data_IF_557067179022
#
_entry.id   IF_557067179022
#
_cell.length_a   1.000
_cell.length_b   1.000
_cell.length_c   1.000
_cell.angle_alpha   90.00
_cell.angle_beta   90.00
_cell.angle_gamma   90.00
#
_symmetry.space_group_name_H-M   'P 1'
#
loop_
_entity.id
_entity.type
_entity.pdbx_description
1 polymer ?
#
# COMPACT_ATOMS: atom_id res chain seq x y z
N UNK A 1 5.79 -0.82 -14.60
CA UNK A 1 5.36 0.41 -13.70
C UNK A 1 4.41 1.31 -14.66
N UNK A 2 3.32 2.11 -14.57
CA UNK A 2 2.39 2.64 -15.09
C UNK A 2 2.28 3.79 -14.19
N UNK A 3 2.18 4.71 -14.75
CA UNK A 3 1.79 6.32 -13.83
C UNK A 3 0.17 6.49 -14.50
N UNK A 4 -0.27 6.32 -13.33
CA UNK A 4 -1.81 6.87 -12.91
C UNK A 4 -2.06 8.26 -12.97
N UNK A 5 -2.83 8.79 -13.87
CA UNK A 5 -3.17 10.95 -13.72
C UNK A 5 -4.28 10.77 -12.90
N UNK A 6 -3.78 11.68 -11.89
CA UNK A 6 -5.24 12.05 -10.74
C UNK A 6 -4.85 13.11 -9.94
N UNK A 7 -5.21 14.35 -11.35
CA UNK A 7 -4.52 15.66 -10.86
C UNK A 7 -5.53 16.30 -9.54
N UNK A 8 -6.74 15.33 -9.23
CA UNK A 8 -7.98 15.93 -8.60
C UNK A 8 -7.82 15.15 -7.30
N UNK A 9 -6.43 14.28 -6.60
CA UNK A 9 -6.26 13.81 -5.79
C UNK A 9 -5.30 14.55 -5.32
N UNK A 10 -5.83 15.43 -4.34
CA UNK A 10 -4.83 16.31 -3.43
C UNK A 10 -5.67 16.10 -1.81
N UNK A 11 -4.55 16.30 -0.94
CA UNK A 11 -4.71 16.15 0.55
C UNK A 11 -4.92 17.58 1.21
N UNK A 12 -5.07 18.01 0.88
CA UNK A 12 -5.12 19.37 1.67
C UNK A 12 -6.53 19.59 1.95
N UNK A 13 -7.51 19.26 1.45
CA UNK A 13 -8.98 19.25 1.59
C UNK A 13 -9.04 17.82 1.73
N UNK A 14 -10.15 17.30 2.17
CA UNK A 14 -11.11 15.92 2.24
C UNK A 14 -11.36 15.54 0.68
N UNK A 15 -10.42 14.28 -0.20
CA UNK A 15 -10.81 14.49 -1.82
C UNK A 15 -12.22 13.40 -1.82
N UNK A 16 -12.36 13.99 -3.05
CA UNK A 16 -13.77 12.69 -3.15
C UNK A 16 -12.63 11.49 -3.71
N UNK A 17 -12.88 10.75 -2.58
CA UNK A 17 -12.11 9.26 -2.36
C UNK A 17 -13.16 8.28 -3.53
N UNK A 18 -13.93 8.61 -3.69
CA UNK A 18 -15.10 7.93 -4.93
C UNK A 18 -14.65 7.94 -6.00
N UNK A 19 -14.43 9.40 -6.50
CA UNK A 19 -14.13 9.43 -7.66
C UNK A 19 -12.54 9.48 -8.05
N UNK A 20 -12.05 9.93 -7.15
CA UNK A 20 -10.51 9.06 -6.99
C UNK A 20 -10.65 7.85 -7.37
N UNK A 21 -10.95 6.83 -6.44
CA UNK A 21 -11.03 5.58 -6.70
C UNK A 21 -11.44 5.05 -7.81
N UNK A 22 -12.57 5.90 -8.66
CA UNK A 22 -12.91 4.97 -10.05
C UNK A 22 -11.80 4.81 -10.66
N UNK A 23 -10.96 6.07 -11.11
CA UNK A 23 -9.50 6.48 -12.14
C UNK A 23 -9.12 5.38 -11.55
N UNK A 24 -8.27 5.33 -10.44
CA UNK A 24 -7.32 4.43 -10.04
C UNK A 24 -7.48 3.01 -10.26
N UNK A 25 -8.96 2.61 -9.70
CA UNK A 25 -9.52 0.81 -9.76
C UNK A 25 -9.37 0.24 -10.86
N UNK A 26 -9.54 1.76 -12.05
CA UNK A 26 -9.74 1.64 -13.78
C UNK A 26 -8.62 1.01 -14.13
N UNK A 27 -7.35 1.34 -13.74
CA UNK A 27 -6.01 0.96 -14.28
C UNK A 27 -5.48 -0.05 -13.50
N UNK A 28 -5.89 -0.65 -12.18
CA UNK A 28 -5.96 -1.72 -11.52
C UNK A 28 -6.69 -2.78 -11.85
N UNK A 29 -7.45 -2.72 -12.53
CA UNK A 29 -8.52 -3.56 -13.31
C UNK A 29 -7.83 -4.01 -14.61
N UNK A 30 -7.51 -2.78 -15.66
CA UNK A 30 -6.33 -3.11 -16.65
C UNK A 30 -5.66 -3.85 -16.71
N UNK A 31 -4.53 -3.68 -15.67
CA UNK A 31 -3.48 -4.21 -15.74
C UNK A 31 -3.57 -6.02 -15.16
N UNK A 32 -4.47 -6.07 -14.38
CA UNK A 32 -4.51 -7.16 -13.32
C UNK A 32 -5.87 -7.57 -13.16
N UNK A 33 -6.69 -7.88 -13.53
CA UNK A 33 -8.29 -8.16 -13.81
C UNK A 33 -7.83 -9.84 -13.77
N UNK A 34 -9.03 -10.81 -13.43
CA UNK A 34 -8.80 -11.97 -12.80
C UNK A 34 -7.53 -12.25 -11.65
N UNK A 35 -6.40 -11.41 -11.44
CA UNK A 35 -5.63 -11.89 -10.20
C UNK A 35 -6.11 -11.64 -9.05
N UNK A 36 -5.22 -12.18 -7.78
CA UNK A 36 -5.19 -12.08 -6.80
C UNK A 36 -4.35 -11.17 -6.15
N UNK A 37 -4.52 -9.87 -6.19
CA UNK A 37 -3.58 -9.25 -5.06
C UNK A 37 -3.60 -8.84 -4.23
N UNK A 38 -1.84 -8.30 -3.23
CA UNK A 38 -2.14 -7.95 -2.09
C UNK A 38 -1.42 -5.86 -2.21
N UNK A 39 -1.70 -4.94 -1.81
CA UNK A 39 -1.88 -3.78 -2.83
C UNK A 39 -1.56 -2.97 -1.40
N UNK A 40 -0.15 -2.52 -1.16
CA UNK A 40 0.38 -1.85 -0.84
C UNK A 40 0.31 0.06 -1.34
N UNK A 41 -0.28 0.76 -0.22
CA UNK A 41 0.11 2.56 -0.72
C UNK A 41 0.92 3.20 0.26
N UNK A 42 1.38 4.06 -0.98
CA UNK A 42 3.02 4.30 0.01
C UNK A 42 3.00 5.98 -0.67
N UNK A 43 2.72 6.45 0.60
CA UNK A 43 2.83 8.41 0.71
C UNK A 43 4.75 8.73 0.95
N UNK A 44 5.39 9.33 -0.02
CA UNK A 44 6.32 9.68 0.05
C UNK A 44 6.83 10.53 1.37
N UNK A 45 6.19 11.14 1.79
CA UNK A 45 5.86 12.16 2.51
C UNK A 45 6.49 11.28 4.38
N UNK A 46 6.23 9.36 4.24
CA UNK A 46 6.54 8.55 5.28
C UNK A 46 8.43 8.17 4.79
N UNK A 47 8.82 8.68 3.42
CA UNK A 47 9.92 8.36 3.48
C UNK A 47 10.99 9.88 3.08
N UNK A 48 11.87 10.41 4.32
CA UNK A 48 12.06 11.96 4.33
C UNK A 48 13.56 11.47 3.79
N UNK A 49 13.84 12.70 2.74
CA UNK A 49 15.03 12.61 1.74
C UNK A 49 14.60 11.64 0.21
N UNK A 50 14.03 10.54 -0.01
CA UNK A 50 13.52 10.41 -0.97
C UNK A 50 12.39 10.92 -1.87
N UNK A 51 12.26 11.01 -3.09
CA UNK A 51 11.62 11.61 -4.09
C UNK A 51 10.69 10.27 -4.38
N UNK A 52 9.72 10.52 -5.34
CA UNK A 52 9.11 9.31 -5.83
C UNK A 52 9.95 8.47 -6.43
N UNK A 53 10.22 8.77 -7.16
CA UNK A 53 10.95 8.25 -8.80
C UNK A 53 12.34 7.44 -7.88
N UNK A 54 13.26 7.63 -6.47
CA UNK A 54 13.99 7.39 -5.50
C UNK A 54 13.32 6.09 -5.23
N UNK A 55 12.16 6.47 -4.52
CA UNK A 55 11.14 5.24 -4.29
C UNK A 55 11.05 4.19 -4.74
N UNK A 56 10.52 4.15 -5.68
CA UNK A 56 10.63 3.24 -7.32
C UNK A 56 11.70 2.89 -7.29
N UNK A 57 13.11 3.38 -7.66
CA UNK A 57 13.75 2.86 -8.24
C UNK A 57 14.18 1.11 -6.90
N UNK A 58 14.21 2.22 -5.56
CA UNK A 58 14.80 1.20 -3.80
C UNK A 58 13.60 -0.15 -4.65
N UNK A 59 12.12 0.32 -4.27
CA UNK A 59 11.19 -1.08 -4.69
C UNK A 59 11.41 -1.89 -5.93
N UNK A 60 11.64 -1.11 -7.16
CA UNK A 60 12.39 -2.40 -7.85
C UNK A 60 13.34 -3.42 -7.55
N UNK A 61 14.19 -2.50 -7.10
CA UNK A 61 15.26 -3.31 -6.36
C UNK A 61 15.25 -4.45 -5.57
N UNK A 62 14.39 -3.81 -4.68
CA UNK A 62 14.21 -4.24 -3.23
C UNK A 62 12.95 -4.94 -2.91
N UNK A 63 12.35 -5.00 -4.05
CA UNK A 63 10.70 -5.79 -4.17
C UNK A 63 10.03 -4.66 -2.75
N UNK A 64 10.47 -4.09 -2.22
CA UNK A 64 9.64 -3.33 -0.87
C UNK A 64 10.43 -1.68 -0.60
N UNK A 65 9.55 -1.24 0.16
CA UNK A 65 9.51 0.43 0.63
C UNK A 65 10.74 -0.21 1.86
N UNK A 66 10.37 -1.36 2.44
CA UNK A 66 11.36 -1.59 3.64
C UNK A 66 12.86 -1.42 3.53
N UNK A 67 13.83 -0.31 2.93
CA UNK A 67 14.88 -0.46 2.46
C UNK A 67 15.52 -0.10 3.85
N UNK A 68 15.75 -0.19 4.62
CA UNK A 68 16.49 0.16 6.07
C UNK A 68 15.90 -0.66 7.28
N UNK A 69 16.77 -1.64 7.15
CA UNK A 69 16.46 -2.63 8.00
C UNK A 69 16.72 -2.14 9.46
N UNK A 70 16.98 -1.04 9.88
CA UNK A 70 16.42 0.23 11.23
C UNK A 70 15.69 0.62 11.48
N UNK A 71 14.77 1.03 9.98
CA UNK A 71 13.80 1.80 10.30
C UNK A 71 12.43 0.91 11.02
N UNK A 72 12.20 1.69 12.38
CA UNK A 72 10.78 1.22 12.86
C UNK A 72 10.00 0.58 12.31
N UNK A 73 9.29 -0.79 12.94
CA UNK A 73 7.93 -1.69 11.91
C UNK A 73 7.11 -0.42 11.55
N UNK A 74 6.24 -1.15 11.32
CA UNK A 74 4.79 -0.21 10.38
C UNK A 74 4.35 -0.13 12.08
N UNK A 75 3.46 0.89 12.14
CA UNK A 75 3.07 1.32 13.75
C UNK A 75 2.39 0.62 14.38
N UNK A 76 1.92 -0.58 13.61
CA UNK A 76 1.37 -1.66 14.57
C UNK A 76 1.91 -2.59 15.16
N UNK A 77 2.83 -2.37 16.40
CA UNK A 77 3.22 -3.45 17.34
C UNK A 77 2.05 -4.17 17.10
N UNK A 78 1.59 -5.53 16.95
CA UNK A 78 1.48 -6.29 17.30
C UNK A 78 1.17 -7.36 17.98
N UNK A 79 0.07 -6.98 19.16
CA UNK A 79 0.20 -7.77 20.44
C UNK A 79 1.20 -8.88 20.29
N UNK A 80 0.58 -9.87 19.91
CA UNK A 80 1.76 -11.19 19.26
C UNK A 80 2.90 -10.99 19.13
N UNK A 81 3.75 -10.19 18.60
CA UNK A 81 5.17 -9.81 18.44
C UNK A 81 5.63 -10.56 17.13
N UNK A 82 4.82 -10.90 16.39
CA UNK A 82 4.75 -11.23 15.04
C UNK A 82 5.91 -10.48 14.22
N UNK A 83 6.53 -11.53 13.01
CA UNK A 83 7.07 -10.68 12.21
C UNK A 83 5.90 -10.33 11.37
N UNK A 84 5.88 -9.16 10.65
CA UNK A 84 4.74 -8.41 9.09
C UNK A 84 5.92 -7.74 8.52
N UNK A 85 6.26 -8.20 7.41
CA UNK A 85 7.17 -7.44 6.63
C UNK A 85 6.14 -6.11 6.28
N UNK A 86 5.16 -6.09 5.80
CA UNK A 86 4.59 -4.85 5.34
C UNK A 86 2.96 -5.11 5.83
N UNK A 87 2.29 -4.03 5.68
CA UNK A 87 0.66 -4.07 6.10
C UNK A 87 0.19 -3.85 4.79
N UNK A 88 -1.03 -4.56 4.14
CA UNK A 88 -1.70 -4.10 2.90
C UNK A 88 -3.17 -4.50 3.28
N UNK A 89 -3.39 -4.80 1.53
CA UNK A 89 -5.04 -4.73 1.19
C UNK A 89 -5.25 -5.94 0.00
N UNK A 90 -5.83 -6.84 0.63
CA UNK A 90 -5.84 -8.08 -0.50
C UNK A 90 -7.11 -8.36 -0.55
N UNK A 91 -7.10 -8.46 -2.40
CA UNK A 91 -7.74 -8.22 -3.46
C UNK A 91 -7.91 -9.50 -4.24
N UNK A 92 -9.64 -9.60 -5.03
CA UNK A 92 -9.42 -10.69 -6.03
C UNK A 92 -9.86 -9.32 -7.36
N UNK A 93 -8.80 -8.99 -8.68
CA UNK A 93 -9.21 -7.96 -9.50
C UNK A 93 -10.41 -8.65 -10.11
N UNK A 94 -11.38 -7.87 -9.78
CA UNK A 94 -12.76 -8.22 -10.91
C UNK A 94 -13.71 -6.64 -11.39
N UNK A 95 -13.93 -7.26 -12.13
CA UNK A 95 -14.78 -5.75 -13.15
C UNK A 95 -15.54 -4.99 -12.54
N UNK A 96 -15.89 -5.13 -11.05
CA UNK A 96 -16.42 -4.31 -9.99
C UNK A 96 -15.89 -3.73 -8.95
N UNK A 97 -14.43 -4.74 -9.00
CA UNK A 97 -13.23 -3.83 -7.73
C UNK A 97 -13.64 -2.41 -7.25
N UNK A 98 -13.62 -2.44 -6.11
CA UNK A 98 -13.29 -0.94 -5.63
C UNK A 98 -12.78 -0.98 -4.26
N UNK A 99 -11.40 -0.77 -4.57
CA UNK A 99 -10.28 -0.60 -3.78
C UNK A 99 -9.62 0.56 -3.11
N UNK A 100 -9.25 1.52 -4.27
CA UNK A 100 -8.91 2.31 -3.59
C UNK A 100 -9.66 3.76 -3.21
N UNK A 101 -10.82 3.91 -3.31
CA UNK A 101 -11.50 4.93 -2.68
C UNK A 101 -11.40 4.27 -0.76
N UNK A 102 -11.13 3.16 -0.28
CA UNK A 102 -11.19 2.76 0.73
C UNK A 102 -9.95 2.95 1.61
N UNK A 103 -8.79 2.52 0.12
CA UNK A 103 -7.26 2.63 0.67
C UNK A 103 -6.96 4.38 0.98
N UNK A 104 -7.10 5.28 0.42
CA UNK A 104 -7.23 6.67 0.74
C UNK A 104 -8.21 6.88 1.35
N UNK A 105 -9.07 6.97 1.76
CA UNK A 105 -10.24 7.65 2.64
C UNK A 105 -9.41 6.82 3.93
N UNK A 106 -8.53 5.51 4.34
CA UNK A 106 -8.28 5.15 5.27
C UNK A 106 -7.13 6.01 5.60
N UNK A 107 -6.19 6.29 4.47
CA UNK A 107 -5.11 7.03 4.34
C UNK A 107 -5.37 8.04 5.11
N UNK A 108 -6.44 8.96 4.90
CA UNK A 108 -6.27 10.62 5.36
C UNK A 108 -6.76 10.31 6.33
N UNK A 109 -7.78 9.74 7.09
CA UNK A 109 -8.51 10.07 7.75
C UNK A 109 -7.88 9.72 9.14
N UNK A 110 -6.56 8.30 8.98
CA UNK A 110 -5.55 7.58 10.03
C UNK A 110 -4.44 8.29 9.94
N UNK A 111 -3.93 9.07 9.21
CA UNK A 111 -3.01 9.85 9.16
C UNK A 111 -3.57 11.35 9.81
N UNK A 112 -4.23 12.02 9.76
CA UNK A 112 -5.15 13.01 10.63
C UNK A 112 -4.60 12.99 12.19
N UNK A 113 -5.50 11.44 12.47
CA UNK A 113 -5.52 10.94 13.80
C UNK A 113 -4.45 10.61 14.38
N UNK A 114 -3.21 10.96 13.71
CA UNK A 114 -2.08 10.07 14.22
C UNK A 114 -0.56 10.33 13.94
N UNK A 115 -0.75 11.58 13.19
CA UNK A 115 0.39 12.48 12.87
C UNK A 115 -0.40 13.70 12.36
N UNK A 116 -1.15 13.76 12.76
CA UNK A 116 -2.07 15.57 13.30
C UNK A 116 -1.69 16.41 11.82
N UNK A 117 -1.92 15.58 10.24
CA UNK A 117 -1.80 15.66 8.97
C UNK A 117 -2.28 14.83 8.32
N UNK A 118 -2.90 14.82 7.27
CA UNK A 118 -3.16 13.74 5.77
C UNK A 118 -2.11 13.65 5.13
N UNK A 119 -1.84 12.02 4.64
CA UNK A 119 -1.21 11.61 3.78
C UNK A 119 -1.59 10.90 2.54
N UNK A 120 -0.88 11.88 1.11
CA UNK A 120 -1.28 11.80 0.14
C UNK A 120 -0.71 10.04 -0.30
N UNK A 121 -1.37 9.41 -1.00
CA UNK A 121 -0.92 8.26 -1.58
C UNK A 121 0.10 8.48 -2.90
N UNK A 122 1.37 7.88 -3.25
CA UNK A 122 2.26 8.91 -4.29
C UNK A 122 2.70 7.21 -4.73
N UNK A 123 2.57 5.93 -4.45
CA UNK A 123 2.75 4.69 -5.09
C UNK A 123 1.91 3.75 -4.20
N UNK A 124 1.64 3.12 -5.55
CA UNK A 124 0.32 1.52 -5.14
C UNK A 124 1.60 0.38 -5.61
N UNK A 125 2.14 -0.35 -4.89
CA UNK A 125 3.23 -1.76 -4.71
C UNK A 125 1.92 -2.79 -4.87
N UNK A 126 1.55 -3.68 -6.25
CA UNK A 126 0.80 -4.64 -6.33
C UNK A 126 1.62 -5.69 -6.11
N UNK A 127 1.43 -6.61 -6.14
CA UNK A 127 2.39 -8.10 -5.42
C UNK A 127 1.00 -9.11 -5.54
N UNK A 128 1.84 -10.17 -6.16
CA UNK A 128 0.93 -11.91 -6.25
C UNK A 128 1.13 -12.11 -4.72
N UNK A 129 -0.78 -12.12 -4.51
CA UNK A 129 -0.74 -12.84 -3.33
C UNK A 129 -0.18 -14.15 -3.12
N UNK A 130 -0.13 -14.97 -3.97
CA UNK A 130 0.42 -16.35 -4.52
C UNK A 130 1.94 -16.59 -3.34
N UNK A 131 2.38 -15.49 -3.69
CA UNK A 131 4.29 -15.27 -3.14
C UNK A 131 4.09 -14.48 -1.89
N UNK A 132 2.97 -14.46 -0.92
CA UNK A 132 2.72 -13.66 0.63
C UNK A 132 2.70 -14.66 1.07
N UNK A 133 2.52 -14.75 2.36
CA UNK A 133 2.03 -15.29 3.62
C UNK A 133 0.87 -13.86 4.65
N UNK A 134 -0.06 -14.36 4.45
CA UNK A 134 -0.79 -13.63 5.50
C UNK A 134 -0.77 -14.03 7.10
N UNK A 135 -0.41 -12.86 7.63
CA UNK A 135 0.01 -12.41 9.16
C UNK A 135 -1.54 -12.36 10.09
N UNK A 136 -1.85 -13.19 10.60
CA UNK A 136 -3.09 -12.96 11.29
C UNK A 136 -2.68 -12.33 12.77
N UNK A 137 -2.78 -11.21 13.43
CA UNK A 137 -2.46 -10.63 14.47
C UNK A 137 -3.61 -9.54 15.03
N UNK A 138 -3.67 -9.00 15.85
CA UNK A 138 -4.15 -7.59 16.55
C UNK A 138 -3.01 -6.45 17.21
N UNK A 139 -3.96 -5.60 16.74
CA UNK A 139 -3.36 -4.27 17.28
C UNK A 139 -3.61 -4.03 18.67
N UNK A 140 -2.81 -3.30 19.68
CA UNK A 140 -3.20 -2.65 20.59
C UNK A 140 -3.90 -2.19 20.82
N UNK A 141 -4.71 -2.22 21.90
CA UNK A 141 -6.32 -1.37 22.32
C UNK A 141 -7.34 -2.07 21.46
N UNK A 142 -7.51 -3.22 20.92
CA UNK A 142 -7.98 -3.21 19.94
C UNK A 142 -8.57 -4.78 20.20
N UNK A 143 -9.70 -5.15 20.60
CA UNK A 143 -10.37 -7.00 20.82
C UNK A 143 -10.71 -7.68 19.55
N UNK A 144 -10.52 -7.06 17.93
CA UNK A 144 -10.58 -8.06 16.67
C UNK A 144 -8.94 -8.17 16.02
N UNK A 145 -9.28 -9.23 15.20
CA UNK A 145 -8.30 -9.92 14.63
C UNK A 145 -8.05 -9.63 13.15
N UNK A 146 -7.18 -8.65 13.01
CA UNK A 146 -7.07 -8.50 11.58
C UNK A 146 -5.89 -9.14 10.73
N UNK A 147 -6.13 -8.95 9.35
CA UNK A 147 -5.36 -9.53 8.34
C UNK A 147 -4.88 -9.10 6.65
N UNK A 148 -4.94 -8.14 7.76
CA UNK A 148 -3.88 -7.02 6.59
C UNK A 148 -2.18 -7.09 6.68
N UNK A 149 -1.70 -7.49 7.31
CA UNK A 149 -0.02 -7.91 7.59
C UNK A 149 0.48 -9.36 6.72
N UNK A 150 1.73 -8.68 6.05
CA UNK A 150 1.74 -9.87 5.19
C UNK A 150 3.95 -9.92 5.38
N UNK A 151 3.90 -11.57 4.95
CA UNK A 151 5.34 -11.64 4.82
C UNK A 151 5.77 -12.60 3.69
N UNK A 152 6.43 -12.16 3.00
CA UNK A 152 7.51 -12.58 1.86
C UNK A 152 7.58 -13.92 2.05
N UNK A 153 7.34 -15.09 1.08
CA UNK A 153 7.27 -16.46 0.97
C UNK A 153 8.89 -16.85 1.09
N UNK A 154 9.40 -16.20 -0.09
CA UNK A 154 10.77 -16.21 -0.81
C UNK A 154 11.12 -14.44 0.04
N UNK A 155 12.23 -14.60 1.43
CA UNK A 155 12.51 -13.47 1.46
C UNK A 155 14.15 -12.69 1.22
N UNK A 156 14.37 -13.80 0.15
CA UNK A 156 15.59 -13.52 -0.67
C UNK A 156 15.63 -12.76 -1.95
N UNK A 157 14.22 -13.51 -3.01
CA UNK A 157 13.54 -12.69 -3.92
C UNK A 157 12.07 -12.07 -3.54
N UNK A 158 12.86 -11.34 -2.58
CA UNK A 158 10.91 -10.25 -2.44
C UNK A 158 10.91 -9.67 -3.60
N UNK A 159 11.63 -9.38 -5.21
CA UNK A 159 11.67 -8.42 -6.14
C UNK A 159 10.66 -9.25 -6.70
N UNK A 160 10.31 -10.84 -7.12
CA UNK A 160 9.51 -11.46 -7.93
C UNK A 160 7.99 -11.70 -7.32
N UNK A 161 7.95 -11.07 -6.60
CA UNK A 161 6.61 -11.18 -5.54
C UNK A 161 6.07 -9.72 -5.98
N UNK A 162 6.75 -8.83 -6.44
CA UNK A 162 6.20 -7.53 -7.26
C UNK A 162 5.86 -7.69 -8.48
N UNK A 163 4.40 -7.50 -8.52
CA UNK A 163 3.87 -7.77 -9.85
C UNK A 163 3.71 -6.37 -10.66
N UNK A 164 3.62 -5.14 -10.05
CA UNK A 164 3.75 -3.65 -10.77
C UNK A 164 3.69 -2.67 -9.45
N UNK A 165 3.60 -1.75 -9.96
CA UNK A 165 4.11 -0.58 -9.15
C UNK A 165 3.14 0.43 -9.97
N UNK A 166 2.24 1.43 -9.17
CA UNK A 166 1.46 2.48 -10.16
C UNK A 166 1.93 3.55 -9.07
N UNK A 167 2.25 4.67 -10.04
CA UNK A 167 2.26 6.32 -9.65
C UNK A 167 1.34 6.67 -9.63
N UNK A 168 1.08 7.29 -8.81
CA UNK A 168 -0.09 8.85 -8.55
C UNK A 168 0.94 10.16 -9.20
N UNK A 169 0.44 10.25 -10.32
CA UNK A 169 0.91 11.55 -10.96
C UNK A 169 -0.20 12.86 -10.21
N UNK A 170 0.22 13.99 -10.87
CA UNK A 170 -0.70 15.17 -10.72
C UNK A 170 -0.61 15.43 -12.23
#
# INVERSE_FOLDING_TARGET
MFDIDVPQYRVDTEPDHRGVGRVVDAELRRHFLGRSVVVRGIGAQHHPGRSVDELVEIIRRLGTDRYDPARAGDRYDNLQNKRIDFFAFRRKVTSRMRLFGAMSWGFYHSSIAVHGAPVRLDLLLVYDAARLREVVHQYEGRADRKRDGYVFRDPDHKPEALLGIAKLSR
#
